data_IF_304012338431
#
_entry.id   IF_304012338431
#
_cell.length_a   1.000
_cell.length_b   1.000
_cell.length_c   1.000
_cell.angle_alpha   90.00
_cell.angle_beta   90.00
_cell.angle_gamma   90.00
#
_symmetry.space_group_name_H-M   'P 1'
#
loop_
_entity.id
_entity.type
_entity.pdbx_description
1 polymer ?
#
# COMPACT_ATOMS: atom_id res chain seq x y z
N UNK A 1 -57.37 -17.34 10.47
CA UNK A 1 -56.01 -17.99 11.04
C UNK A 1 -54.96 -16.00 9.70
N UNK A 2 -54.70 -15.57 11.45
CA UNK A 2 -54.39 -14.42 10.74
C UNK A 2 -52.68 -14.71 10.49
N UNK A 3 -52.08 -14.44 9.45
CA UNK A 3 -50.54 -14.60 9.12
C UNK A 3 -50.25 -13.37 10.04
N UNK A 4 -49.00 -13.57 10.84
CA UNK A 4 -48.75 -11.96 11.51
C UNK A 4 -47.53 -11.85 10.20
N UNK A 5 -47.43 -10.63 10.06
CA UNK A 5 -45.80 -10.22 9.07
C UNK A 5 -44.55 -10.28 10.00
N UNK A 6 -43.57 -10.86 8.93
CA UNK A 6 -42.37 -10.47 9.50
C UNK A 6 -41.87 -9.21 10.11
N UNK A 7 -41.05 -9.19 10.82
CA UNK A 7 -40.28 -7.86 11.64
C UNK A 7 -39.74 -7.11 10.57
N UNK A 8 -39.65 -6.16 10.59
CA UNK A 8 -39.14 -4.92 9.57
C UNK A 8 -37.79 -5.63 9.59
N UNK A 9 -36.71 -5.74 10.75
CA UNK A 9 -35.45 -5.71 10.27
C UNK A 9 -35.03 -7.28 9.41
N UNK A 10 -36.11 -8.29 9.75
CA UNK A 10 -36.22 -9.26 8.31
C UNK A 10 -36.35 -8.90 6.88
N UNK A 11 -36.76 -7.68 6.79
CA UNK A 11 -37.64 -7.49 5.49
C UNK A 11 -36.38 -6.65 4.85
N UNK A 12 -35.39 -6.14 5.73
CA UNK A 12 -34.11 -5.25 5.05
C UNK A 12 -32.78 -6.00 4.72
N UNK A 13 -32.52 -7.41 5.47
CA UNK A 13 -32.08 -8.41 5.19
C UNK A 13 -31.98 -9.06 3.77
N UNK A 14 -33.22 -9.41 3.77
CA UNK A 14 -33.57 -10.34 2.19
C UNK A 14 -33.49 -8.95 1.13
N UNK A 15 -33.97 -7.83 1.39
CA UNK A 15 -33.32 -6.72 0.57
C UNK A 15 -32.10 -6.52 -0.08
N UNK A 16 -31.26 -6.64 1.04
CA UNK A 16 -29.83 -6.48 1.01
C UNK A 16 -29.17 -7.99 0.05
N UNK A 17 -29.50 -9.02 0.80
CA UNK A 17 -29.38 -9.91 -0.14
C UNK A 17 -29.83 -10.01 -1.31
N UNK A 18 -31.03 -10.05 -1.67
CA UNK A 18 -31.42 -9.51 -3.06
C UNK A 18 -30.62 -8.94 -4.14
N UNK A 19 -30.24 -7.49 -3.23
CA UNK A 19 -29.45 -6.35 -4.20
C UNK A 19 -27.89 -7.15 -4.64
N UNK A 20 -27.48 -7.51 -3.36
CA UNK A 20 -25.90 -8.31 -3.87
C UNK A 20 -26.04 -9.45 -4.71
N UNK A 21 -26.93 -10.25 -4.73
CA UNK A 21 -26.92 -11.13 -5.83
C UNK A 21 -27.50 -11.05 -7.39
N UNK A 22 -28.10 -9.75 -7.71
CA UNK A 22 -28.59 -9.44 -8.65
C UNK A 22 -27.80 -8.18 -9.01
N UNK A 23 -26.74 -7.63 -8.84
CA UNK A 23 -26.11 -6.81 -9.24
C UNK A 23 -24.71 -6.96 -10.41
N UNK A 24 -24.81 -6.86 -11.57
CA UNK A 24 -23.75 -7.61 -12.51
C UNK A 24 -22.64 -6.65 -11.99
N UNK A 25 -21.36 -7.62 -11.78
CA UNK A 25 -20.18 -6.92 -11.23
C UNK A 25 -20.25 -6.04 -12.35
N UNK A 26 -19.62 -4.31 -12.21
CA UNK A 26 -19.95 -3.58 -13.36
C UNK A 26 -18.64 -3.56 -14.43
N UNK A 27 -18.95 -3.21 -15.45
CA UNK A 27 -17.78 -3.16 -16.27
C UNK A 27 -16.81 -2.67 -16.21
N UNK A 28 -16.40 -2.32 -15.44
CA UNK A 28 -15.63 -1.74 -14.41
C UNK A 28 -13.56 -1.73 -14.93
N UNK A 29 -14.07 -3.35 -14.98
CA UNK A 29 -12.42 -3.88 -15.20
C UNK A 29 -12.14 -4.25 -16.64
N UNK A 30 -13.61 -3.96 -17.57
CA UNK A 30 -12.78 -3.83 -18.63
C UNK A 30 -12.29 -3.00 -20.06
N UNK A 31 -12.64 -2.25 -19.23
CA UNK A 31 -12.13 -0.78 -19.55
C UNK A 31 -10.62 -0.24 -19.85
N UNK A 32 -9.86 -1.01 -18.49
CA UNK A 32 -8.32 -0.85 -18.46
C UNK A 32 -7.90 -1.94 -19.24
N UNK A 33 -8.35 -2.86 -20.02
CA UNK A 33 -7.86 -3.90 -20.19
C UNK A 33 -8.08 -3.70 -22.28
N UNK A 34 -8.92 -2.93 -22.65
CA UNK A 34 -9.08 -2.63 -24.34
C UNK A 34 -9.17 -1.08 -24.83
N UNK A 35 -8.36 -0.32 -24.30
CA UNK A 35 -8.26 0.87 -24.98
C UNK A 35 -7.85 0.72 -26.46
N UNK A 36 -8.98 0.77 -27.02
CA UNK A 36 -8.60 0.64 -28.57
C UNK A 36 -8.61 1.76 -28.92
N UNK A 37 -7.35 2.31 -29.33
CA UNK A 37 -7.14 3.74 -29.87
C UNK A 37 -7.25 3.35 -31.86
N UNK A 38 -8.33 3.85 -32.32
CA UNK A 38 -8.96 3.63 -33.60
C UNK A 38 -8.27 4.67 -34.16
N UNK A 39 -7.10 4.44 -34.99
CA UNK A 39 -6.42 5.09 -36.21
C UNK A 39 -6.20 4.32 -37.51
N UNK A 40 -6.86 5.07 -38.48
CA UNK A 40 -6.97 4.90 -39.67
C UNK A 40 -5.68 4.21 -40.32
N UNK A 41 -5.96 3.14 -41.21
CA UNK A 41 -4.96 2.48 -42.19
C UNK A 41 -4.67 3.31 -42.96
N UNK A 42 -3.16 3.66 -43.04
CA UNK A 42 -2.15 3.79 -44.35
C UNK A 42 -2.01 2.34 -44.61
N UNK A 43 -2.14 2.69 -45.94
CA UNK A 43 -1.52 1.23 -46.91
C UNK A 43 -0.50 1.53 -46.93
N UNK A 44 0.39 0.76 -47.10
CA UNK A 44 2.18 0.28 -46.77
C UNK A 44 1.90 -1.01 -47.93
N UNK A 45 2.60 -1.06 -49.21
CA UNK A 45 2.87 -1.73 -50.31
C UNK A 45 3.39 -3.03 -49.09
N UNK A 46 3.27 -4.02 -49.38
CA UNK A 46 3.96 -5.54 -48.68
C UNK A 46 5.14 -5.61 -49.68
N UNK A 47 6.09 -5.70 -49.35
CA UNK A 47 7.37 -6.19 -49.77
C UNK A 47 7.15 -7.53 -49.08
N UNK A 48 6.75 -8.72 -49.90
CA UNK A 48 7.29 -10.58 -49.24
C UNK A 48 8.57 -10.91 -48.85
N UNK A 49 9.35 -10.53 -47.98
CA UNK A 49 10.30 -10.86 -47.48
C UNK A 49 10.36 -12.82 -46.47
N UNK A 50 10.31 -13.76 -47.63
CA UNK A 50 10.38 -15.33 -47.64
C UNK A 50 11.14 -15.32 -46.28
N UNK A 51 11.04 -15.08 -45.12
CA UNK A 51 11.82 -15.79 -43.84
C UNK A 51 11.46 -17.02 -43.86
N UNK A 52 12.58 -17.89 -43.43
CA UNK A 52 12.75 -19.32 -43.40
C UNK A 52 12.11 -20.08 -42.12
N UNK A 53 11.44 -21.10 -42.43
CA UNK A 53 10.77 -21.75 -41.16
C UNK A 53 11.69 -22.33 -39.94
N UNK A 54 13.34 -22.36 -39.93
CA UNK A 54 14.20 -22.62 -39.24
C UNK A 54 14.55 -21.33 -38.54
N UNK A 55 14.46 -19.86 -38.93
CA UNK A 55 14.39 -18.56 -38.58
C UNK A 55 13.61 -18.40 -37.36
N UNK A 56 12.35 -18.93 -37.27
CA UNK A 56 11.50 -18.62 -36.51
C UNK A 56 11.37 -19.39 -35.48
N UNK A 57 11.95 -20.60 -35.58
CA UNK A 57 12.42 -21.52 -34.35
C UNK A 57 13.30 -20.42 -33.30
N UNK A 58 14.36 -20.34 -33.98
CA UNK A 58 15.55 -19.46 -33.15
C UNK A 58 15.04 -18.01 -32.03
N UNK A 59 14.31 -17.26 -32.95
CA UNK A 59 13.59 -16.11 -31.86
C UNK A 59 12.48 -16.52 -30.85
N UNK A 60 12.15 -17.74 -31.01
CA UNK A 60 10.98 -17.98 -30.11
C UNK A 60 12.02 -19.01 -28.53
N UNK A 61 13.74 -19.13 -28.55
CA UNK A 61 13.86 -19.71 -27.68
C UNK A 61 14.89 -19.54 -26.74
N UNK A 62 14.97 -17.43 -26.89
CA UNK A 62 15.81 -16.92 -26.36
C UNK A 62 14.99 -15.99 -25.03
N UNK A 63 14.50 -16.26 -25.20
CA UNK A 63 13.98 -15.59 -23.52
C UNK A 63 13.40 -17.09 -22.35
N UNK A 64 13.93 -17.98 -21.92
CA UNK A 64 14.03 -18.78 -20.82
C UNK A 64 13.59 -17.91 -19.86
N UNK A 65 12.43 -17.79 -19.50
CA UNK A 65 11.93 -16.80 -17.74
C UNK A 65 12.46 -17.78 -16.88
N UNK A 66 13.62 -16.91 -16.64
CA UNK A 66 14.53 -17.75 -15.14
C UNK A 66 13.25 -18.12 -14.48
N UNK A 67 13.46 -19.31 -13.67
CA UNK A 67 12.83 -19.97 -12.96
C UNK A 67 12.54 -19.29 -11.36
N UNK A 68 11.15 -19.47 -10.82
CA UNK A 68 10.80 -18.55 -10.32
C UNK A 68 11.41 -18.26 -8.98
N UNK A 69 11.95 -19.86 -8.58
CA UNK A 69 12.94 -20.10 -7.50
C UNK A 69 14.21 -19.20 -7.33
N UNK A 70 14.68 -19.49 -8.69
CA UNK A 70 15.77 -18.69 -9.08
C UNK A 70 15.73 -17.13 -8.75
N UNK A 71 14.19 -16.50 -9.19
CA UNK A 71 14.33 -15.25 -8.60
C UNK A 71 13.89 -14.94 -7.54
N UNK A 72 13.15 -15.87 -6.64
CA UNK A 72 13.12 -15.27 -5.03
C UNK A 72 14.83 -15.76 -4.87
N UNK A 73 15.58 -16.34 -5.05
CA UNK A 73 17.28 -16.32 -4.71
C UNK A 73 17.98 -15.06 -4.91
N UNK A 74 17.27 -14.47 -6.40
CA UNK A 74 18.01 -13.46 -6.38
C UNK A 74 17.99 -12.02 -5.86
N UNK A 75 16.52 -11.77 -5.82
CA UNK A 75 15.66 -11.15 -4.74
C UNK A 75 16.39 -10.84 -3.23
N UNK A 76 16.65 -12.16 -2.76
CA UNK A 76 17.40 -12.70 -1.51
C UNK A 76 18.99 -12.14 -1.47
N UNK A 77 19.95 -12.43 -2.60
CA UNK A 77 21.01 -11.76 -2.92
C UNK A 77 21.30 -10.56 -3.14
N UNK A 78 19.92 -9.68 -3.25
CA UNK A 78 19.89 -8.12 -3.47
C UNK A 78 19.70 -7.52 -1.80
N UNK A 79 19.07 -8.02 -0.92
CA UNK A 79 18.50 -7.62 0.34
C UNK A 79 17.11 -7.18 -0.18
N UNK A 80 16.19 -8.01 -1.22
CA UNK A 80 15.03 -7.36 -1.72
C UNK A 80 14.32 -8.03 -1.20
N UNK A 81 13.76 -8.53 0.75
CA UNK A 81 13.01 -9.28 0.40
C UNK A 81 11.47 -9.35 0.73
N UNK A 82 11.00 -8.36 0.28
CA UNK A 82 9.67 -7.70 -0.19
C UNK A 82 9.67 -8.84 -1.79
N UNK A 83 10.34 -8.30 -2.30
CA UNK A 83 10.42 -9.39 -3.61
C UNK A 83 10.46 -10.81 -3.76
N UNK A 84 11.20 -11.00 -2.84
CA UNK A 84 11.78 -12.05 -2.79
C UNK A 84 10.15 -13.31 -1.79
N UNK A 85 9.68 -12.58 -1.27
CA UNK A 85 7.81 -13.43 -0.31
C UNK A 85 6.97 -13.08 -1.62
N UNK A 86 7.29 -12.03 -2.80
CA UNK A 86 6.02 -11.64 -3.50
C UNK A 86 6.47 -13.37 -4.37
N UNK A 87 7.57 -13.34 -4.61
CA UNK A 87 7.99 -14.64 -5.60
C UNK A 87 8.38 -15.50 -5.27
N UNK A 88 8.19 -15.60 -3.84
CA UNK A 88 7.96 -16.85 -3.53
C UNK A 88 6.73 -17.78 -2.88
N UNK A 89 5.83 -16.87 -3.32
CA UNK A 89 3.87 -16.99 -3.08
C UNK A 89 3.14 -17.80 -4.52
N UNK A 90 4.91 -17.37 -5.65
CA UNK A 90 4.14 -18.37 -7.38
C UNK A 90 5.05 -19.47 -6.80
N UNK A 91 5.84 -19.84 -5.93
CA UNK A 91 6.38 -21.29 -5.97
C UNK A 91 5.27 -22.34 -5.43
N UNK A 92 5.08 -23.46 -6.02
CA UNK A 92 4.24 -24.28 -5.71
C UNK A 92 4.33 -24.76 -3.95
N UNK A 93 3.91 -24.77 -3.52
CA UNK A 93 3.97 -25.09 -1.69
C UNK A 93 4.51 -26.47 -1.66
N UNK A 94 4.03 -27.69 -2.81
CA UNK A 94 4.57 -28.99 -2.48
C UNK A 94 5.96 -28.80 -2.94
N UNK A 95 6.89 -28.12 -3.54
CA UNK A 95 7.95 -28.53 -3.83
C UNK A 95 9.03 -27.84 -2.92
N UNK A 96 9.60 -29.36 -3.02
CA UNK A 96 11.07 -29.46 -1.67
C UNK A 96 11.80 -27.97 -1.51
N UNK A 97 11.88 -27.44 -2.67
CA UNK A 97 12.54 -26.37 -2.74
C UNK A 97 11.80 -24.87 -1.84
N UNK A 98 10.36 -24.92 -2.12
CA UNK A 98 9.59 -23.61 -1.28
C UNK A 98 9.48 -24.03 0.15
N UNK A 99 9.65 -25.19 0.75
CA UNK A 99 10.25 -25.20 2.17
C UNK A 99 11.56 -24.21 2.72
N UNK A 100 12.62 -24.94 1.81
CA UNK A 100 13.60 -24.55 1.91
C UNK A 100 14.03 -22.90 1.51
N UNK A 101 13.76 -22.39 0.62
CA UNK A 101 13.18 -21.28 0.47
C UNK A 101 12.18 -19.96 1.81
N UNK A 102 11.34 -20.67 2.34
CA UNK A 102 10.74 -20.31 3.54
C UNK A 102 11.34 -19.86 4.28
N UNK A 103 12.41 -21.37 4.84
CA UNK A 103 12.88 -20.88 5.96
C UNK A 103 14.39 -20.28 5.57
N UNK A 104 14.77 -20.08 4.41
CA UNK A 104 16.07 -19.21 4.54
C UNK A 104 15.73 -17.56 4.52
N UNK A 105 14.37 -17.27 4.15
CA UNK A 105 13.13 -15.64 4.00
C UNK A 105 13.04 -16.01 5.63
N UNK A 106 12.50 -17.06 6.48
CA UNK A 106 12.35 -16.36 7.75
C UNK A 106 13.46 -16.88 8.40
N UNK A 107 15.10 -16.74 8.06
CA UNK A 107 15.90 -16.92 9.57
C UNK A 107 16.59 -15.27 8.64
N UNK A 108 16.28 -14.47 7.85
CA UNK A 108 16.65 -13.45 7.80
C UNK A 108 16.31 -11.93 8.16
N UNK A 109 16.66 -10.76 7.95
CA UNK A 109 16.85 -9.79 8.90
C UNK A 109 15.47 -9.37 10.05
N UNK A 110 14.87 -10.26 10.24
CA UNK A 110 13.59 -9.76 11.20
C UNK A 110 14.30 -9.97 12.50
N UNK A 111 15.42 -10.76 13.25
CA UNK A 111 16.11 -10.83 14.01
C UNK A 111 16.66 -9.83 14.31
N UNK A 112 16.69 -8.61 13.53
CA UNK A 112 17.74 -7.13 13.42
C UNK A 112 16.89 -6.55 14.29
N UNK A 113 17.83 -6.06 15.99
CA UNK A 113 17.08 -5.23 16.55
C UNK A 113 16.90 -3.59 15.73
N UNK A 114 16.12 -2.88 15.42
CA UNK A 114 15.81 -2.00 14.67
C UNK A 114 15.81 -0.31 15.88
N UNK A 115 16.75 0.13 16.02
CA UNK A 115 16.90 1.00 17.01
C UNK A 115 15.97 2.37 16.92
N UNK A 116 15.07 2.48 17.69
CA UNK A 116 14.03 3.79 17.62
C UNK A 116 12.65 3.17 17.46
N UNK A 117 12.69 1.68 17.04
CA UNK A 117 11.22 1.18 16.48
C UNK A 117 10.96 -0.09 17.47
N UNK A 118 9.40 -0.08 17.47
CA UNK A 118 8.70 -0.85 18.80
C UNK A 118 7.71 -1.45 17.79
N UNK A 119 7.27 -3.09 17.67
CA UNK A 119 6.41 -3.41 17.20
C UNK A 119 5.09 -3.87 18.08
N UNK A 120 4.44 -3.90 17.66
CA UNK A 120 2.90 -4.65 17.84
C UNK A 120 2.13 -5.35 17.31
N UNK A 121 1.35 -5.89 17.77
CA UNK A 121 0.17 -6.51 16.87
C UNK A 121 -0.97 -6.35 18.02
N UNK A 122 -2.26 -6.60 17.19
CA UNK A 122 -3.53 -6.17 17.70
C UNK A 122 -3.68 -7.54 18.28
N UNK A 123 -3.06 -8.78 18.10
CA UNK A 123 -3.75 -9.72 18.45
C UNK A 123 -2.73 -11.40 17.88
N UNK A 124 -2.48 -12.19 18.67
CA UNK A 124 -1.10 -13.43 18.95
C UNK A 124 -1.12 -14.10 17.54
N UNK A 125 -2.17 -13.93 16.33
CA UNK A 125 -2.30 -14.14 15.08
C UNK A 125 -2.20 -12.90 14.41
N UNK A 126 -2.26 -11.73 14.44
CA UNK A 126 -3.08 -10.46 14.02
C UNK A 126 -1.32 -9.95 12.68
N UNK A 127 -1.52 -9.07 12.24
CA UNK A 127 -0.52 -8.51 11.39
C UNK A 127 0.36 -7.79 12.67
N UNK A 128 1.83 -7.87 12.22
CA UNK A 128 2.83 -7.44 12.74
C UNK A 128 3.02 -5.94 12.41
N UNK A 129 2.87 -4.98 12.79
CA UNK A 129 3.35 -3.61 13.06
C UNK A 129 4.64 -3.23 13.56
N UNK A 130 5.30 -2.40 13.16
CA UNK A 130 6.66 -1.70 13.16
C UNK A 130 6.70 -0.24 13.21
N UNK A 131 6.74 0.70 14.51
CA UNK A 131 6.38 2.11 14.53
C UNK A 131 7.37 2.58 15.28
N UNK A 132 7.42 3.84 14.49
CA UNK A 132 8.52 4.54 15.25
C UNK A 132 8.34 4.92 17.15
N UNK A 133 9.18 4.93 17.85
CA UNK A 133 9.24 5.34 19.26
C UNK A 133 8.27 6.66 19.40
N UNK A 134 7.92 7.73 18.52
CA UNK A 134 7.84 8.60 18.41
C UNK A 134 6.44 8.59 17.59
N UNK A 135 5.63 7.77 17.20
CA UNK A 135 4.54 7.37 16.91
C UNK A 135 3.30 7.68 17.60
N UNK A 136 2.53 8.60 18.20
CA UNK A 136 1.51 8.17 19.08
C UNK A 136 0.93 6.32 19.25
N UNK A 137 0.34 6.37 20.17
CA UNK A 137 0.11 5.63 20.90
C UNK A 137 -1.40 4.90 20.47
N UNK A 138 -2.36 5.83 20.47
CA UNK A 138 -3.13 5.99 19.86
C UNK A 138 -4.28 6.79 18.97
N UNK A 139 -5.83 6.68 18.69
CA UNK A 139 -6.06 7.46 17.55
C UNK A 139 -6.15 8.82 17.91
N UNK A 140 -6.46 9.38 19.03
CA UNK A 140 -6.40 10.94 19.62
C UNK A 140 -5.76 11.68 20.40
N UNK A 141 -4.64 11.63 19.39
CA UNK A 141 -3.67 12.23 19.20
C UNK A 141 -3.49 12.86 17.61
N UNK A 142 -2.76 13.86 17.29
CA UNK A 142 -2.57 14.56 16.24
C UNK A 142 -1.39 13.73 15.61
N UNK A 143 -1.05 13.50 14.38
CA UNK A 143 0.20 12.57 14.01
C UNK A 143 0.59 12.16 12.56
N UNK A 144 1.49 12.07 12.07
CA UNK A 144 1.93 12.11 10.21
C UNK A 144 3.34 10.78 10.77
N UNK A 145 3.03 9.77 10.49
CA UNK A 145 3.86 8.98 10.31
C UNK A 145 4.00 7.86 9.35
N UNK A 146 4.92 7.24 9.04
CA UNK A 146 4.98 6.56 8.29
C UNK A 146 5.63 5.19 9.78
N UNK A 147 4.93 3.95 8.77
CA UNK A 147 4.62 2.79 9.92
C UNK A 147 5.06 1.25 8.62
N UNK A 148 5.26 0.18 9.15
CA UNK A 148 5.22 -0.77 8.28
C UNK A 148 4.51 -2.00 8.94
N UNK A 149 3.59 -2.38 8.19
CA UNK A 149 2.78 -3.85 8.31
C UNK A 149 3.56 -5.03 7.63
N UNK A 150 3.96 -6.22 8.94
CA UNK A 150 4.08 -7.73 8.21
C UNK A 150 3.07 -8.65 7.97
N UNK A 151 2.69 -9.07 7.03
CA UNK A 151 1.69 -9.75 6.92
C UNK A 151 2.44 -10.98 5.69
N UNK A 152 2.14 -12.33 6.22
CA UNK A 152 2.77 -13.44 5.23
C UNK A 152 4.00 -13.32 5.50
N UNK A 153 4.90 -12.26 6.33
CA UNK A 153 6.12 -12.40 5.48
C UNK A 153 7.06 -11.48 4.85
N UNK A 154 5.87 -10.88 4.30
CA UNK A 154 5.99 -9.85 3.09
C UNK A 154 5.51 -8.06 4.01
N UNK A 155 6.71 -7.48 4.16
CA UNK A 155 7.03 -5.74 4.84
C UNK A 155 6.07 -5.06 4.12
N UNK A 156 5.47 -4.00 4.33
CA UNK A 156 4.29 -3.18 3.52
C UNK A 156 4.22 -1.61 4.41
N UNK A 157 5.10 -0.64 3.65
CA UNK A 157 5.05 0.25 4.07
C UNK A 157 3.75 1.00 4.33
N UNK A 158 3.11 1.72 5.30
CA UNK A 158 1.89 2.81 5.03
C UNK A 158 1.87 3.91 5.82
N UNK A 159 1.68 4.87 5.38
CA UNK A 159 1.52 6.36 5.39
C UNK A 159 0.09 6.60 6.40
N UNK A 160 0.06 7.21 7.28
CA UNK A 160 -0.40 7.85 8.23
C UNK A 160 -0.87 9.15 8.84
N UNK A 161 -1.52 10.19 8.51
CA UNK A 161 -1.90 11.40 9.10
C UNK A 161 -2.97 11.34 9.86
N UNK A 162 -3.25 11.94 11.19
CA UNK A 162 -4.38 11.64 11.99
C UNK A 162 -4.52 13.13 12.58
N UNK A 163 -5.75 13.63 12.20
CA UNK A 163 -6.43 15.08 12.89
C UNK A 163 -7.33 14.40 14.21
N UNK A 164 -7.50 15.11 14.97
CA UNK A 164 -8.01 15.22 16.23
C UNK A 164 -8.55 16.49 16.61
N UNK A 165 -9.69 16.19 17.21
CA UNK A 165 -10.13 17.41 17.45
C UNK A 165 -11.98 17.34 18.17
N UNK A 166 -12.28 18.08 18.49
CA UNK A 166 -13.64 18.25 19.70
C UNK A 166 -14.96 17.69 18.44
N UNK A 167 -14.86 18.25 17.20
CA UNK A 167 -15.45 18.19 16.14
C UNK A 167 -14.59 17.66 14.94
N UNK A 168 -15.55 17.09 14.05
CA UNK A 168 -14.67 16.26 12.78
C UNK A 168 -14.72 17.90 11.87
N UNK A 169 -13.62 17.63 11.00
CA UNK A 169 -13.43 18.54 10.13
C UNK A 169 -13.97 18.07 8.67
N UNK A 170 -14.40 16.60 9.01
CA UNK A 170 -14.59 15.96 7.56
C UNK A 170 -13.62 15.93 6.50
N UNK A 171 -12.32 15.28 6.82
CA UNK A 171 -11.76 15.65 5.96
C UNK A 171 -11.45 14.94 4.57
N UNK A 172 -11.52 16.01 3.62
CA UNK A 172 -11.42 15.53 2.04
C UNK A 172 -9.77 15.88 1.72
N UNK A 173 -8.67 16.24 2.07
CA UNK A 173 -7.20 15.89 1.74
C UNK A 173 -5.93 16.72 2.51
N UNK A 174 -5.38 16.80 2.33
CA UNK A 174 -3.99 17.26 3.12
C UNK A 174 -2.94 17.58 1.99
N UNK A 175 -2.45 19.58 2.89
CA UNK A 175 -1.17 19.71 1.91
C UNK A 175 -0.43 19.87 2.67
N UNK A 176 0.73 19.27 2.69
CA UNK A 176 2.27 19.15 3.07
C UNK A 176 3.03 19.91 2.43
N UNK A 177 3.24 21.27 3.14
CA UNK A 177 4.47 21.83 2.78
C UNK A 177 6.02 21.79 3.58
N UNK A 178 7.22 21.48 2.42
CA UNK A 178 8.48 21.28 3.17
C UNK A 178 9.57 22.24 1.98
N UNK A 179 9.95 23.20 3.45
CA UNK A 179 10.69 24.15 2.73
C UNK A 179 11.05 24.80 0.85
N UNK A 180 8.59 25.07 1.37
CA UNK A 180 8.74 25.85 -0.23
C UNK A 180 7.81 24.83 -0.89
N UNK A 181 8.58 23.89 -0.88
CA UNK A 181 7.59 22.68 -1.81
C UNK A 181 6.45 22.12 -1.47
N UNK A 182 5.10 22.53 -1.83
CA UNK A 182 4.10 21.79 -1.85
C UNK A 182 3.21 20.39 -2.40
N UNK A 183 2.58 19.66 -1.33
CA UNK A 183 2.06 18.10 -1.81
C UNK A 183 1.16 18.17 -1.44
N UNK A 184 0.29 17.49 -2.19
CA UNK A 184 -1.48 17.52 -1.86
C UNK A 184 -1.91 16.27 -1.97
N UNK A 185 -1.93 15.70 -1.08
CA UNK A 185 -2.47 14.34 -0.75
C UNK A 185 -4.23 14.34 -0.82
N UNK A 186 -4.39 13.36 -1.43
CA UNK A 186 -5.88 13.55 -1.11
C UNK A 186 -6.51 12.32 -0.40
N UNK A 187 -7.63 12.60 0.21
CA UNK A 187 -8.16 12.26 1.40
C UNK A 187 -8.89 10.63 0.67
N UNK A 188 -8.58 9.60 0.64
CA UNK A 188 -9.57 8.22 -0.19
C UNK A 188 -9.63 7.92 0.78
N UNK A 189 -11.21 7.57 1.61
CA UNK A 189 -11.03 6.42 2.45
C UNK A 189 -10.94 6.77 4.04
N UNK A 190 -11.13 8.22 4.15
CA UNK A 190 -10.70 9.02 5.85
C UNK A 190 -11.89 7.84 7.05
N UNK A 191 -10.98 7.42 7.52
CA UNK A 191 -11.46 6.69 8.75
C UNK A 191 -12.06 7.47 10.20
N UNK A 192 -12.95 7.81 10.80
CA UNK A 192 -13.73 8.35 12.23
C UNK A 192 -13.30 7.31 13.28
N UNK A 193 -13.35 7.55 14.23
CA UNK A 193 -13.25 7.15 16.02
C UNK A 193 -13.67 8.58 16.54
N UNK A 194 -14.71 7.88 17.45
CA UNK A 194 -15.54 9.12 18.26
C UNK A 194 -15.19 8.27 20.27
N UNK A 195 -14.31 9.45 20.59
CA UNK A 195 -14.68 9.43 21.57
C UNK A 195 -16.10 10.10 22.80
N UNK A 196 -16.06 10.57 23.81
CA UNK A 196 -16.81 11.25 24.56
C UNK A 196 -16.69 12.63 24.68
N UNK A 197 -15.19 13.17 24.49
CA UNK A 197 -14.33 14.08 24.48
C UNK A 197 -14.00 14.53 22.43
N UNK A 198 -13.44 13.87 22.05
CA UNK A 198 -13.18 14.25 20.68
C UNK A 198 -13.36 12.88 20.05
N UNK A 199 -12.81 13.90 18.37
CA UNK A 199 -13.19 13.02 16.97
C UNK A 199 -11.66 12.77 16.65
N UNK A 200 -11.66 11.98 16.48
CA UNK A 200 -9.83 11.15 15.53
C UNK A 200 -10.50 11.16 13.78
N UNK A 201 -10.11 11.89 12.93
CA UNK A 201 -10.16 11.62 11.90
C UNK A 201 -8.54 10.94 11.23
N UNK A 202 -8.95 9.88 10.19
CA UNK A 202 -7.45 9.44 9.66
C UNK A 202 -7.32 8.74 8.83
N UNK A 203 -6.36 9.13 7.61
CA UNK A 203 -6.30 8.67 6.75
C UNK A 203 -5.37 7.85 7.14
N UNK A 204 -4.84 6.19 6.28
CA UNK A 204 -4.19 5.07 6.34
C UNK A 204 -3.90 4.32 5.01
N UNK A 205 -3.32 4.31 4.57
CA UNK A 205 -2.77 4.35 3.25
C UNK A 205 -1.49 3.55 3.11
N UNK A 206 -1.58 2.58 1.67
CA UNK A 206 -0.34 2.15 1.22
C UNK A 206 0.79 3.61 1.07
N UNK A 207 1.97 3.62 1.01
CA UNK A 207 2.54 4.06 0.10
C UNK A 207 2.79 4.38 -1.19
N UNK A 208 2.37 5.70 -1.72
CA UNK A 208 2.56 5.50 -3.21
C UNK A 208 3.10 7.18 -3.53
N UNK A 209 3.46 7.35 -4.70
CA UNK A 209 4.34 8.33 -5.04
C UNK A 209 4.13 9.10 -4.14
N UNK A 210 2.95 9.70 -4.91
CA UNK A 210 2.69 11.57 -3.98
C UNK A 210 3.22 11.23 -2.54
N UNK A 211 2.87 10.54 -1.84
CA UNK A 211 2.93 10.64 -0.46
C UNK A 211 4.44 10.12 -0.08
N UNK A 212 5.34 9.13 -1.25
CA UNK A 212 6.78 8.81 -0.86
C UNK A 212 7.50 10.32 -1.09
N UNK A 213 7.77 11.11 -1.82
CA UNK A 213 7.71 12.22 -2.12
C UNK A 213 7.63 13.57 -1.54
N UNK A 214 6.59 13.94 -0.33
CA UNK A 214 6.18 14.14 0.58
C UNK A 214 7.24 13.49 1.71
N UNK A 215 7.33 12.86 1.84
CA UNK A 215 8.21 12.18 3.07
C UNK A 215 9.57 12.46 2.72
N UNK A 216 10.20 11.84 1.76
CA UNK A 216 11.59 12.49 1.12
C UNK A 216 11.63 13.88 1.54
N UNK A 217 10.89 14.76 0.81
CA UNK A 217 11.19 16.31 1.23
C UNK A 217 10.75 16.53 3.02
N UNK A 218 10.18 15.93 3.43
CA UNK A 218 9.96 16.27 4.87
C UNK A 218 11.09 15.82 6.04
N UNK A 219 11.92 15.08 5.27
CA UNK A 219 13.17 14.32 6.22
C UNK A 219 14.26 14.98 5.90
N UNK A 220 14.17 16.27 4.60
CA UNK A 220 15.46 16.63 4.62
C UNK A 220 14.71 18.27 5.06
N UNK A 221 13.81 18.86 4.83
CA UNK A 221 12.89 19.51 5.60
C UNK A 221 13.67 20.94 6.65
N UNK A 222 13.77 21.76 6.57
CA UNK A 222 13.89 22.92 7.85
C UNK A 222 12.65 23.33 8.96
N UNK A 223 11.82 23.47 7.61
CA UNK A 223 10.24 23.61 8.18
C UNK A 223 9.59 23.07 7.61
N UNK A 224 8.43 22.61 8.15
CA UNK A 224 7.48 21.79 7.52
C UNK A 224 6.32 22.22 8.00
N UNK A 225 4.76 22.09 7.75
CA UNK A 225 3.73 21.94 7.80
C UNK A 225 2.70 21.33 7.19
N UNK A 226 1.23 21.02 8.02
CA UNK A 226 0.53 20.39 7.43
C UNK A 226 -0.82 21.10 7.50
N UNK A 227 -1.46 20.73 6.39
CA UNK A 227 -2.64 21.41 6.44
C UNK A 227 -3.60 20.27 6.34
N UNK A 228 -4.78 19.70 7.27
CA UNK A 228 -5.71 19.26 6.68
C UNK A 228 -7.10 20.13 6.44
N UNK A 229 -7.53 19.62 5.05
CA UNK A 229 -8.43 20.41 4.24
C UNK A 229 -9.62 19.53 4.85
N UNK A 230 -10.72 19.96 4.71
CA UNK A 230 -12.21 19.74 5.09
C UNK A 230 -13.51 20.45 4.93
N UNK A 231 -14.71 20.04 5.05
CA UNK A 231 -15.77 20.60 4.46
C UNK A 231 -16.07 21.33 5.55
N UNK A 232 -15.69 21.12 6.81
CA UNK A 232 -15.74 21.74 7.92
C UNK A 232 -14.61 23.14 8.37
N UNK A 233 -13.68 23.33 7.37
CA UNK A 233 -12.88 24.31 7.40
C UNK A 233 -11.15 23.60 7.06
N UNK A 234 -10.41 24.56 7.40
CA UNK A 234 -8.45 24.11 7.13
C UNK A 234 -8.34 24.48 8.32
N UNK A 235 -7.61 23.27 8.66
CA UNK A 235 -6.54 23.32 10.35
C UNK A 235 -4.76 22.81 9.59
N UNK A 236 -4.13 23.72 10.26
CA UNK A 236 -2.97 23.84 9.61
C UNK A 236 -2.00 23.59 11.27
N UNK A 237 -1.05 23.03 11.30
CA UNK A 237 0.17 23.19 12.40
C UNK A 237 0.92 22.30 11.62
N UNK A 238 2.42 22.74 12.52
CA UNK A 238 4.09 22.48 12.42
C UNK A 238 3.68 21.22 12.21
N UNK A 239 4.71 20.51 11.52
CA UNK A 239 4.99 18.76 11.88
C UNK A 239 6.39 18.95 11.98
N UNK A 240 6.73 18.22 13.54
CA UNK A 240 7.76 18.39 14.21
C UNK A 240 9.00 17.60 13.84
N UNK A 241 10.24 17.90 13.99
CA UNK A 241 11.51 17.00 14.17
C UNK A 241 11.17 15.95 14.88
N UNK A 242 10.30 15.40 15.27
CA UNK A 242 10.46 13.74 16.11
C UNK A 242 9.38 13.19 15.05
N UNK A 243 8.71 13.75 14.16
CA UNK A 243 7.41 13.28 13.02
C UNK A 243 8.67 13.42 11.46
N UNK A 244 9.41 14.27 11.70
CA UNK A 244 10.61 14.22 10.38
C UNK A 244 11.60 12.94 10.72
N UNK A 245 12.02 13.17 11.77
CA UNK A 245 12.89 11.83 12.33
C UNK A 245 12.55 10.57 12.38
N UNK A 246 11.48 10.17 12.42
CA UNK A 246 10.37 9.23 12.71
C UNK A 246 10.05 8.25 11.13
N UNK A 247 9.53 9.58 10.56
CA UNK A 247 9.62 8.88 8.50
C UNK A 247 10.96 8.56 8.42
N UNK A 248 12.03 8.86 8.65
CA UNK A 248 13.28 8.73 7.93
C UNK A 248 13.57 7.39 8.95
N UNK A 249 13.67 7.27 10.06
CA UNK A 249 13.92 5.92 10.70
C UNK A 249 13.37 4.76 10.31
N UNK A 250 12.10 5.01 10.16
CA UNK A 250 11.01 3.86 9.43
C UNK A 250 11.28 4.05 7.77
N UNK A 251 11.82 4.65 7.20
CA UNK A 251 12.41 4.47 5.73
C UNK A 251 13.73 3.32 5.82
N UNK A 252 14.55 4.00 6.82
CA UNK A 252 16.23 3.15 7.09
C UNK A 252 15.20 1.86 6.99
N UNK A 253 14.39 1.31 8.38
CA UNK A 253 14.09 0.36 8.96
C UNK A 253 13.41 -0.05 7.94
N UNK A 254 12.39 -0.31 6.74
CA UNK A 254 12.02 -0.95 5.63
C UNK A 254 13.08 -0.82 4.86
N UNK A 255 14.08 -0.49 4.58
CA UNK A 255 15.24 -1.13 3.65
C UNK A 255 15.69 -2.28 5.00
N UNK A 256 15.99 -1.86 5.82
CA UNK A 256 16.55 -2.92 6.50
C UNK A 256 15.93 -4.34 6.90
N UNK A 257 14.69 -4.34 6.36
CA UNK A 257 13.31 -5.49 6.83
C UNK A 257 13.22 -6.30 4.98
N UNK A 258 14.24 -5.44 4.58
CA UNK A 258 14.46 -5.81 2.79
C UNK A 258 13.60 -5.22 1.92
N UNK A 259 12.67 -4.40 2.63
CA UNK A 259 11.91 -3.46 1.46
C UNK A 259 12.29 -2.58 0.76
N UNK A 260 12.31 -2.26 -0.60
CA UNK A 260 12.52 -1.38 -1.06
C UNK A 260 11.27 -0.03 -1.94
N UNK A 261 11.21 1.23 -2.02
CA UNK A 261 10.29 1.78 -2.94
C UNK A 261 10.17 1.88 -4.42
N UNK A 262 10.93 0.76 -5.23
CA UNK A 262 11.04 0.97 -6.83
C UNK A 262 9.45 0.00 -6.91
N UNK A 263 8.85 -0.66 -6.49
CA UNK A 263 7.05 -0.27 -6.53
C UNK A 263 6.45 0.79 -6.76
N UNK A 264 7.15 2.15 -6.54
CA UNK A 264 6.11 3.40 -6.66
C UNK A 264 6.65 4.10 -7.85
N UNK A 265 7.96 3.54 -8.26
CA UNK A 265 7.97 3.86 -9.79
C UNK A 265 7.00 2.83 -10.82
N UNK A 266 6.62 2.09 -10.83
CA UNK A 266 5.41 1.23 -11.74
C UNK A 266 4.20 1.74 -11.58
#
# INVERSE_FOLDING_TARGET
MFKRPLPEETRYTIILLAIVVLTPIPLYFLNIYFGTRSSAPKTVKEKTVIVSEAEKTNILTKAAAKPVTQTVRDAMKQGDYSTAHLQLSKVPKDSPEYEELRKQLAAEPRARKLPGVRKESDTSQGPLRYLDESTPHDRFSDGLYLYLVEISGSVWPKFCIQSVGKRALNITGFRIKADGKTFTIPAIAIKMEKSSAKVAEYYDAPVDQQSYDAMQALIKARKASLTYLGKGGERMREISENEKKGIGRMMDAYAALGGNFAFIHH
#
